data_IF_886257288075
#
_entry.id   IF_886257288075
#
_cell.length_a   1.000
_cell.length_b   1.000
_cell.length_c   1.000
_cell.angle_alpha   90.00
_cell.angle_beta   90.00
_cell.angle_gamma   90.00
#
_symmetry.space_group_name_H-M   'P 1'
#
loop_
_entity.id
_entity.type
_entity.pdbx_description
1 polymer ?
#
# COMPACT_ATOMS: atom_id res chain seq x y z
N UNK A 1 2.99 14.58 -19.21
CA UNK A 1 4.40 13.65 -18.02
C UNK A 1 3.23 12.97 -17.56
N UNK A 2 3.53 11.37 -17.74
CA UNK A 2 3.16 10.99 -16.63
C UNK A 2 3.73 10.29 -15.03
N UNK A 3 3.48 10.77 -13.94
CA UNK A 3 4.30 10.17 -12.79
C UNK A 3 3.29 9.26 -11.79
N UNK A 4 4.26 8.24 -11.81
CA UNK A 4 3.28 6.80 -10.17
C UNK A 4 4.09 7.74 -9.20
N UNK A 5 3.36 7.88 -8.29
CA UNK A 5 3.58 7.31 -6.85
C UNK A 5 2.67 6.92 -5.79
N UNK A 6 3.54 5.75 -5.90
CA UNK A 6 3.42 4.46 -4.71
C UNK A 6 5.04 3.84 -4.40
N UNK A 7 4.92 3.38 -3.04
CA UNK A 7 6.00 2.52 -2.15
C UNK A 7 6.22 1.42 -3.21
N UNK A 8 7.59 1.02 -3.79
CA UNK A 8 8.40 -0.44 -3.97
C UNK A 8 7.62 -1.30 -2.89
N UNK A 9 7.64 -2.67 -3.64
CA UNK A 9 7.63 -3.40 -4.98
C UNK A 9 6.31 -2.82 -5.54
N UNK A 10 5.09 -2.02 -5.61
CA UNK A 10 4.22 -1.68 -6.10
C UNK A 10 4.40 -0.56 -7.06
N UNK A 11 5.55 0.02 -7.12
CA UNK A 11 5.64 1.26 -7.97
C UNK A 11 6.49 0.26 -9.41
N UNK A 12 7.66 -0.58 -9.21
CA UNK A 12 8.34 -1.23 -10.51
C UNK A 12 6.71 -1.99 -11.26
N UNK A 13 5.85 -2.37 -10.30
CA UNK A 13 4.99 -3.09 -11.17
C UNK A 13 4.01 -2.54 -12.00
N UNK A 14 3.88 -1.00 -11.77
CA UNK A 14 3.29 0.10 -12.04
C UNK A 14 4.37 0.34 -13.53
N UNK A 15 5.11 0.59 -13.24
CA UNK A 15 6.41 1.31 -14.45
C UNK A 15 6.34 -0.33 -15.38
N UNK A 16 6.32 -1.28 -15.16
CA UNK A 16 6.19 -2.31 -15.91
C UNK A 16 4.93 -2.52 -16.96
N UNK A 17 4.47 -2.30 -16.53
CA UNK A 17 2.81 -2.32 -16.72
C UNK A 17 2.58 -1.53 -17.48
N UNK A 18 2.82 -0.30 -17.16
CA UNK A 18 3.05 0.96 -18.35
C UNK A 18 3.86 0.44 -19.69
N UNK A 19 4.74 0.31 -19.55
CA UNK A 19 5.63 -0.20 -20.46
C UNK A 19 4.90 -1.38 -21.54
N UNK A 20 4.34 -1.84 -21.22
CA UNK A 20 3.66 -3.37 -22.02
C UNK A 20 2.63 -2.30 -22.19
N UNK A 21 1.77 -1.50 -22.05
CA UNK A 21 0.93 -0.15 -22.60
C UNK A 21 1.50 0.83 -23.45
N UNK A 22 2.21 0.48 -24.04
CA UNK A 22 3.15 1.66 -24.43
C UNK A 22 3.13 3.47 -23.59
N UNK A 23 3.15 3.41 -22.31
CA UNK A 23 3.42 4.69 -21.72
C UNK A 23 4.49 5.25 -20.82
N UNK A 24 4.82 6.01 -21.25
CA UNK A 24 6.53 6.50 -20.27
C UNK A 24 6.24 7.19 -18.97
N UNK A 25 5.98 6.49 -17.84
CA UNK A 25 5.97 6.74 -16.80
C UNK A 25 7.06 7.16 -15.83
N UNK A 26 7.00 8.23 -14.76
CA UNK A 26 8.05 8.62 -14.18
C UNK A 26 7.70 7.85 -12.67
N UNK A 27 9.12 7.31 -12.61
CA UNK A 27 9.19 6.97 -10.96
C UNK A 27 8.65 8.04 -9.80
N UNK A 28 8.40 8.40 -8.79
CA UNK A 28 8.10 9.21 -8.02
C UNK A 28 7.43 8.48 -6.64
N UNK A 29 8.39 7.58 -5.92
CA UNK A 29 7.58 6.48 -4.74
C UNK A 29 7.12 7.74 -3.61
N UNK A 30 7.59 8.28 -3.41
CA UNK A 30 7.44 9.62 -2.16
C UNK A 30 6.78 8.53 -1.16
N UNK A 31 7.34 7.68 -0.66
CA UNK A 31 6.79 6.47 0.35
C UNK A 31 8.35 5.88 0.49
N UNK A 32 8.84 5.40 1.29
CA UNK A 32 10.32 4.63 1.64
C UNK A 32 9.26 3.92 2.69
N UNK A 33 9.61 2.01 2.54
CA UNK A 33 9.55 1.24 3.38
C UNK A 33 10.47 0.47 3.90
N UNK A 34 10.62 1.12 5.46
CA UNK A 34 12.10 0.35 5.72
C UNK A 34 12.15 -0.45 6.67
N UNK A 35 12.66 -1.80 7.55
CA UNK A 35 12.25 -2.34 8.61
C UNK A 35 13.00 -1.87 9.47
N UNK A 36 12.08 -2.23 10.50
CA UNK A 36 12.32 -2.17 12.32
C UNK A 36 12.62 -3.02 12.87
N UNK A 37 13.86 -2.83 13.98
CA UNK A 37 14.32 -3.68 15.02
C UNK A 37 12.68 -4.51 15.45
N UNK A 38 12.50 -5.51 15.92
CA UNK A 38 11.30 -5.54 16.82
C UNK A 38 12.11 -6.71 17.52
N UNK A 39 11.30 -7.18 18.92
CA UNK A 39 11.45 -8.71 19.46
C UNK A 39 10.40 -9.54 19.33
N UNK A 40 11.11 -10.56 18.59
CA UNK A 40 10.32 -11.57 18.58
C UNK A 40 9.21 -12.32 20.00
N UNK A 41 8.37 -12.17 19.84
CA UNK A 41 7.42 -13.03 21.22
C UNK A 41 7.68 -14.56 20.84
N UNK A 42 7.82 -15.61 21.76
CA UNK A 42 7.87 -16.72 21.84
C UNK A 42 6.85 -17.33 20.84
N UNK A 43 7.21 -17.89 20.01
CA UNK A 43 6.05 -18.31 18.74
C UNK A 43 5.11 -19.35 19.70
N UNK A 44 5.01 -20.42 20.64
CA UNK A 44 4.21 -21.04 21.17
C UNK A 44 2.91 -20.27 21.73
N UNK A 45 3.35 -18.77 22.05
CA UNK A 45 2.24 -18.29 22.62
C UNK A 45 1.03 -18.04 21.89
N UNK A 46 1.20 -18.36 20.28
CA UNK A 46 0.36 -18.00 19.10
C UNK A 46 -0.16 -19.41 18.57
N UNK A 47 -1.30 -18.92 18.03
CA UNK A 47 -2.00 -20.09 16.76
C UNK A 47 -2.05 -19.62 15.18
N UNK A 48 -1.57 -18.36 15.26
CA UNK A 48 -1.55 -18.20 13.74
C UNK A 48 -1.29 -16.65 13.40
N UNK A 49 -0.37 -16.22 12.45
CA UNK A 49 0.02 -15.03 12.02
C UNK A 49 -1.05 -14.10 11.22
N UNK A 50 -0.98 -13.07 11.78
CA UNK A 50 -1.65 -12.21 11.28
C UNK A 50 -1.31 -11.37 10.12
N UNK A 51 -1.46 -11.14 9.33
CA UNK A 51 -0.69 -9.91 7.79
C UNK A 51 -1.43 -9.17 7.43
N UNK A 52 -1.39 -7.67 7.71
CA UNK A 52 -2.33 -7.04 7.15
C UNK A 52 -1.73 -6.33 6.12
N UNK A 53 -0.27 -6.58 5.30
CA UNK A 53 0.24 -6.00 4.50
C UNK A 53 1.42 -7.30 4.18
N UNK A 54 1.62 -6.86 2.71
CA UNK A 54 2.96 -8.04 2.15
C UNK A 54 4.19 -7.39 2.92
N UNK A 55 4.01 -5.99 3.42
CA UNK A 55 5.49 -5.39 3.85
C UNK A 55 5.93 -5.94 4.86
N UNK A 56 4.91 -6.72 6.30
CA UNK A 56 5.46 -7.08 6.96
C UNK A 56 6.20 -8.77 6.62
N UNK A 57 5.81 -9.50 5.50
CA UNK A 57 6.87 -10.64 5.54
C UNK A 57 8.15 -9.86 4.69
N UNK A 58 8.04 -8.90 3.91
CA UNK A 58 9.02 -8.51 2.96
C UNK A 58 10.25 -7.96 4.26
N UNK A 59 9.74 -7.42 4.78
CA UNK A 59 10.60 -6.48 6.30
C UNK A 59 10.64 -7.38 7.42
N UNK A 60 10.45 -7.95 8.07
CA UNK A 60 10.33 -8.73 9.19
C UNK A 60 11.82 -9.57 9.64
N UNK A 61 12.13 -10.03 8.12
CA UNK A 61 13.84 -10.27 8.27
C UNK A 61 13.69 -11.49 9.02
N UNK A 62 15.35 -12.36 8.93
CA UNK A 62 15.35 -13.50 9.45
C UNK A 62 14.21 -14.11 10.50
N UNK A 63 14.22 -13.36 11.93
CA UNK A 63 13.38 -13.83 12.93
C UNK A 63 11.88 -14.29 11.98
N UNK A 64 11.45 -13.92 11.10
CA UNK A 64 10.36 -14.31 10.60
C UNK A 64 10.25 -16.08 10.40
N UNK A 65 11.14 -16.51 10.12
CA UNK A 65 11.61 -17.79 10.37
C UNK A 65 10.84 -19.17 11.87
N UNK A 66 10.94 -18.82 12.60
CA UNK A 66 10.68 -19.06 13.72
C UNK A 66 9.29 -19.57 13.47
N UNK A 67 8.22 -18.44 12.86
CA UNK A 67 7.03 -18.66 12.95
C UNK A 67 6.12 -19.46 11.48
N UNK A 68 7.12 -19.87 10.86
CA UNK A 68 6.58 -20.79 9.48
C UNK A 68 5.92 -21.87 9.48
N UNK A 69 5.73 -22.11 10.79
CA UNK A 69 4.99 -23.84 11.27
C UNK A 69 3.44 -23.20 11.76
N UNK A 70 3.30 -21.96 11.90
CA UNK A 70 1.89 -21.30 11.69
C UNK A 70 1.44 -21.03 10.73
N UNK A 71 -0.11 -21.34 10.58
CA UNK A 71 -0.68 -21.07 9.86
C UNK A 71 -0.86 -19.32 9.33
N UNK A 72 -0.74 -18.66 8.59
CA UNK A 72 -0.64 -17.43 7.89
C UNK A 72 -2.17 -17.04 7.25
N UNK A 73 -2.78 -15.56 7.95
CA UNK A 73 -3.90 -14.92 7.41
C UNK A 73 -3.51 -13.76 6.85
N UNK A 74 -4.17 -13.86 6.07
CA UNK A 74 -3.32 -12.73 5.12
C UNK A 74 -5.00 -11.45 4.47
N UNK A 75 -4.98 -10.35 4.77
CA UNK A 75 -5.62 -9.25 4.11
C UNK A 75 -6.35 -9.10 2.44
N UNK A 76 -5.44 -10.03 1.94
CA UNK A 76 -5.74 -9.45 0.67
C UNK A 76 -4.71 -10.79 -0.11
N UNK A 77 -4.95 -11.11 -1.40
CA UNK A 77 -4.05 -11.99 -2.36
C UNK A 77 -2.66 -11.41 -2.46
N UNK A 78 -2.39 -10.44 -2.68
CA UNK A 78 -1.00 -9.78 -3.05
C UNK A 78 -0.14 -10.17 -1.44
N UNK A 79 -0.88 -9.81 -0.26
CA UNK A 79 -0.20 -10.50 0.86
C UNK A 79 -0.19 -11.90 0.95
N UNK A 80 -1.29 -12.84 0.90
CA UNK A 80 -1.17 -14.24 0.95
C UNK A 80 0.62 -14.64 -0.32
N UNK A 81 -0.07 -14.06 -1.32
CA UNK A 81 1.10 -14.58 -2.64
C UNK A 81 2.66 -14.00 -1.91
N UNK A 82 2.91 -13.17 -1.12
CA UNK A 82 4.27 -12.89 -0.80
C UNK A 82 4.48 -13.79 0.30
N UNK A 83 3.49 -14.16 0.90
CA UNK A 83 3.29 -15.32 2.51
C UNK A 83 3.99 -16.32 2.31
N UNK A 84 3.32 -16.83 0.97
CA UNK A 84 3.25 -18.50 0.29
C UNK A 84 5.01 -18.60 -0.11
N UNK A 85 5.62 -17.18 -0.83
CA UNK A 85 7.16 -17.50 -1.41
C UNK A 85 8.17 -17.26 -0.31
N UNK A 86 7.68 -16.51 1.08
CA UNK A 86 8.36 -16.56 2.25
C UNK A 86 8.57 -18.29 3.16
N UNK A 87 7.77 -18.97 2.11
CA UNK A 87 7.18 -20.64 2.84
C UNK A 87 6.39 -20.56 4.06
N UNK A 88 5.23 -19.79 4.17
CA UNK A 88 4.16 -19.69 5.18
C UNK A 88 2.98 -20.57 4.19
N UNK A 89 2.25 -21.67 5.37
CA UNK A 89 1.11 -22.15 4.76
C UNK A 89 -0.23 -20.57 5.00
N UNK A 90 -0.32 -20.53 4.36
CA UNK A 90 -1.88 -19.71 4.23
C UNK A 90 -3.45 -20.26 4.22
N UNK A 91 -3.56 -19.72 5.18
CA UNK A 91 -4.98 -20.69 5.83
C UNK A 91 -6.15 -19.58 5.63
N UNK A 92 -5.61 -18.46 5.15
CA UNK A 92 -6.46 -17.58 4.85
C UNK A 92 -6.11 -16.36 4.18
N UNK A 93 -6.61 -15.75 3.00
CA UNK A 93 -6.69 -15.00 1.80
C UNK A 93 -7.73 -13.98 1.76
N UNK A 94 -8.25 -13.13 1.54
CA UNK A 94 -9.78 -12.83 1.49
C UNK A 94 -9.64 -10.88 1.64
N UNK A 95 -10.74 -10.10 0.97
CA UNK A 95 -10.98 -9.27 0.68
C UNK A 95 -12.14 -8.62 1.45
N UNK A 96 -11.52 -7.63 2.52
CA UNK A 96 -12.88 -7.42 3.62
C UNK A 96 -11.69 -6.64 5.01
N UNK A 97 -10.42 -6.87 4.73
CA UNK A 97 -10.15 -6.36 6.40
C UNK A 97 -10.01 -7.57 7.47
N UNK A 98 -9.40 -7.16 8.33
CA UNK A 98 -9.54 -8.53 9.48
C UNK A 98 -10.75 -8.28 9.82
N UNK A 99 -11.84 -7.69 9.82
CA UNK A 99 -13.10 -7.95 10.28
C UNK A 99 -13.80 -9.56 9.31
N UNK A 100 -13.61 -9.59 8.41
CA UNK A 100 -14.20 -10.91 7.61
C UNK A 100 -13.47 -11.88 8.31
N UNK A 101 -12.56 -12.05 8.82
CA UNK A 101 -11.46 -13.24 9.87
C UNK A 101 -12.29 -13.78 10.27
N UNK A 102 -12.75 -12.52 11.71
CA UNK A 102 -13.58 -12.88 12.43
C UNK A 102 -14.58 -14.08 12.29
N UNK A 103 -15.30 -13.47 11.60
CA UNK A 103 -16.39 -14.33 11.04
C UNK A 103 -15.89 -15.90 10.40
N UNK A 104 -14.27 -16.06 10.46
CA UNK A 104 -14.24 -17.59 9.88
C UNK A 104 -13.76 -18.39 11.20
N UNK A 105 -13.58 -17.63 12.15
CA UNK A 105 -13.14 -18.48 13.71
C UNK A 105 -13.89 -18.44 14.43
N UNK A 106 -14.48 -19.83 14.49
CA UNK A 106 -15.42 -20.32 16.08
C UNK A 106 -14.96 -20.22 17.04
N UNK A 107 -12.99 -21.00 17.21
CA UNK A 107 -12.72 -21.27 18.56
C UNK A 107 -11.86 -20.10 19.12
N UNK A 108 -11.62 -20.10 20.07
CA UNK A 108 -10.57 -19.23 20.94
C UNK A 108 -8.93 -19.53 20.12
N UNK A 109 -8.69 -18.14 19.56
CA UNK A 109 -7.30 -18.15 18.53
C UNK A 109 -6.49 -16.96 19.18
N UNK A 110 -4.99 -17.34 19.09
CA UNK A 110 -4.43 -16.36 19.54
C UNK A 110 -3.29 -16.00 18.27
N UNK A 111 -3.31 -14.66 17.83
CA UNK A 111 -2.77 -14.20 16.78
C UNK A 111 -1.58 -13.41 17.15
N UNK A 112 -0.43 -13.50 16.19
CA UNK A 112 0.52 -12.73 16.13
C UNK A 112 0.19 -11.79 14.81
N UNK A 113 -0.03 -10.32 15.26
CA UNK A 113 0.04 -9.38 14.15
C UNK A 113 1.30 -8.46 14.14
N UNK A 114 1.47 -8.69 12.73
CA UNK A 114 2.55 -8.11 12.29
C UNK A 114 2.84 -7.16 11.66
N UNK A 115 3.27 -5.87 12.01
CA UNK A 115 2.37 -4.41 11.14
C UNK A 115 3.38 -3.37 11.26
N UNK A 116 2.80 -2.30 10.30
CA UNK A 116 3.97 -1.24 10.50
C UNK A 116 3.70 -0.44 11.81
N UNK A 117 4.41 0.92 11.73
CA UNK A 117 4.46 1.83 12.57
C UNK A 117 2.66 2.49 12.53
N UNK A 118 2.48 2.82 11.38
CA UNK A 118 0.79 3.10 11.13
C UNK A 118 0.21 2.04 10.77
N UNK A 119 -1.34 1.49 11.66
CA UNK A 119 -1.77 0.16 11.11
C UNK A 119 -3.39 0.50 11.75
N UNK A 120 -4.32 -0.19 11.08
CA UNK A 120 -5.74 0.27 11.47
C UNK A 120 -5.98 -0.79 12.64
N UNK A 121 -7.05 -0.15 13.19
CA UNK A 121 -6.97 -0.79 15.01
C UNK A 121 -7.69 -2.42 14.11
N UNK A 122 -8.11 -3.13 14.72
CA UNK A 122 -8.87 -4.06 14.87
C UNK A 122 -9.90 -4.14 15.95
N UNK A 123 -11.35 -4.59 15.36
CA UNK A 123 -12.11 -4.85 16.10
C UNK A 123 -12.65 -6.44 16.16
N UNK A 124 -12.17 -7.07 17.25
CA UNK A 124 -11.97 -8.16 17.17
C UNK A 124 -13.38 -8.90 17.55
N UNK A 125 -14.08 -10.31 18.06
CA UNK A 125 -14.87 -11.12 18.37
C UNK A 125 -13.56 -11.49 19.26
N UNK A 126 -14.46 -11.52 21.23
CA UNK A 126 -13.87 -11.28 22.37
C UNK A 126 -13.16 -13.00 22.04
N UNK A 127 -13.41 -13.71 21.86
CA UNK A 127 -12.43 -15.26 21.26
C UNK A 127 -11.46 -14.79 21.08
N UNK A 128 -11.42 -14.18 19.77
CA UNK A 128 -9.99 -13.62 19.08
C UNK A 128 -9.00 -12.67 20.58
N UNK A 129 -7.76 -13.12 20.38
CA UNK A 129 -6.85 -12.07 20.89
C UNK A 129 -5.96 -11.98 19.88
N UNK A 130 -5.18 -10.70 20.10
CA UNK A 130 -4.17 -10.58 18.73
C UNK A 130 -2.80 -9.77 19.85
N UNK A 131 -1.58 -10.13 19.46
CA UNK A 131 -0.45 -9.44 20.34
C UNK A 131 0.27 -8.31 19.01
N UNK A 132 -0.41 -7.17 18.82
CA UNK A 132 0.62 -6.74 17.44
C UNK A 132 2.05 -5.95 17.77
N UNK A 133 2.85 -6.21 16.99
CA UNK A 133 4.13 -6.20 16.70
C UNK A 133 4.83 -5.46 15.37
N UNK A 134 5.25 -4.16 15.66
CA UNK A 134 5.60 -3.24 15.02
C UNK A 134 7.08 -3.74 13.93
N UNK A 135 6.90 -4.17 12.87
CA UNK A 135 8.03 -4.65 12.25
C UNK A 135 8.81 -4.00 11.15
N UNK A 136 8.10 -2.79 10.66
CA UNK A 136 8.29 -2.12 9.57
C UNK A 136 8.16 -0.40 9.66
N UNK A 137 7.93 0.55 9.07
CA UNK A 137 7.89 2.03 9.08
C UNK A 137 7.82 1.86 7.60
N UNK A 138 6.61 2.81 7.37
CA UNK A 138 6.36 3.50 5.97
C UNK A 138 6.30 5.27 6.29
N UNK A 139 7.61 5.54 5.42
CA UNK A 139 7.66 7.14 6.23
C UNK A 139 7.47 7.82 4.46
N UNK A 140 7.15 8.61 4.50
CA UNK A 140 6.21 9.96 3.69
C UNK A 140 8.00 10.46 3.22
N UNK A 141 7.84 10.62 1.71
CA UNK A 141 9.24 11.71 1.64
C UNK A 141 8.94 12.65 0.44
N UNK A 142 9.47 13.72 0.80
CA UNK A 142 9.34 14.93 0.71
C UNK A 142 9.36 14.77 -0.97
N UNK A 143 8.84 15.65 -1.89
CA UNK A 143 9.39 15.82 -3.09
C UNK A 143 10.42 16.85 -3.40
N UNK A 144 11.56 16.00 -4.03
CA UNK A 144 12.56 16.60 -4.51
C UNK A 144 12.63 18.36 -4.78
N UNK A 145 13.54 19.10 -5.02
CA UNK A 145 13.37 20.26 -5.58
C UNK A 145 13.25 20.25 -7.35
N UNK A 146 14.34 19.31 -7.47
CA UNK A 146 14.27 18.84 -9.44
C UNK A 146 12.76 18.00 -9.67
N UNK A 147 11.86 17.48 -8.97
CA UNK A 147 10.76 16.69 -9.06
C UNK A 147 9.63 17.62 -9.18
N UNK A 148 10.05 18.70 -8.13
CA UNK A 148 8.99 20.12 -8.28
C UNK A 148 9.21 20.82 -9.29
N UNK A 149 10.51 20.66 -9.74
CA UNK A 149 10.24 22.03 -11.17
C UNK A 149 10.27 21.14 -12.35
N UNK A 150 10.50 19.27 -12.38
CA UNK A 150 9.80 18.85 -13.39
C UNK A 150 8.07 19.12 -13.45
N UNK A 151 7.51 18.87 -12.20
CA UNK A 151 5.84 19.15 -11.85
C UNK A 151 5.81 20.67 -12.62
N UNK A 152 6.40 21.71 -11.87
CA UNK A 152 5.79 23.03 -12.64
C UNK A 152 5.93 23.02 -13.88
N UNK A 153 6.96 22.50 -14.09
CA UNK A 153 7.12 22.98 -16.26
C UNK A 153 6.00 22.61 -17.14
N UNK A 154 5.35 21.67 -16.82
CA UNK A 154 4.32 21.07 -17.48
C UNK A 154 2.87 21.14 -16.83
N UNK A 155 1.92 20.14 -17.89
CA UNK A 155 0.65 19.85 -17.35
C UNK A 155 0.47 18.13 -16.65
N UNK A 156 1.45 17.55 -15.46
CA UNK A 156 1.62 16.55 -15.15
C UNK A 156 0.26 15.55 -14.97
N UNK A 157 0.08 13.90 -15.36
CA UNK A 157 -0.99 13.47 -14.74
C UNK A 157 -0.48 12.78 -13.93
N UNK A 158 -0.45 12.32 -12.52
CA UNK A 158 -0.48 11.79 -11.56
C UNK A 158 -1.06 10.19 -11.06
N UNK A 159 -0.60 9.11 -10.90
CA UNK A 159 -1.09 8.37 -10.65
C UNK A 159 -1.09 7.93 -8.89
N UNK A 160 -2.40 7.97 -8.32
CA UNK A 160 -2.43 7.52 -7.39
C UNK A 160 -3.12 6.02 -6.81
N UNK A 161 -2.33 5.44 -5.74
CA UNK A 161 -2.44 4.21 -5.42
C UNK A 161 -3.39 4.20 -4.43
N UNK A 162 -3.56 5.23 -2.94
CA UNK A 162 -3.93 5.46 -1.83
C UNK A 162 -3.95 6.54 -1.48
N UNK A 163 -4.65 6.25 -0.43
CA UNK A 163 -5.41 7.62 0.26
C UNK A 163 -4.45 8.69 0.61
N UNK A 164 -3.48 7.79 1.53
CA UNK A 164 -2.11 8.42 2.24
C UNK A 164 -1.40 8.99 1.15
N UNK A 165 -0.78 8.61 0.28
CA UNK A 165 -0.14 9.20 -1.15
C UNK A 165 -1.04 10.39 -1.90
N UNK A 166 -2.09 10.63 -2.00
CA UNK A 166 -3.58 11.88 -2.49
C UNK A 166 -2.86 12.85 -1.35
N UNK A 167 -3.21 12.85 -0.08
CA UNK A 167 -2.80 13.73 0.94
C UNK A 167 -1.47 13.95 0.85
N UNK A 168 -0.27 13.43 1.09
CA UNK A 168 1.05 13.58 1.25
C UNK A 168 1.64 14.48 -0.14
N UNK A 169 0.82 13.69 -1.29
CA UNK A 169 1.43 14.68 -2.68
C UNK A 169 0.67 15.84 -2.57
N UNK A 170 -0.72 15.72 -2.19
CA UNK A 170 -1.29 17.40 -1.84
C UNK A 170 -0.55 18.49 -1.15
N UNK A 171 -0.17 17.77 -0.11
CA UNK A 171 0.52 19.07 1.29
C UNK A 171 1.86 19.07 0.64
N UNK A 172 2.66 18.30 -0.16
CA UNK A 172 3.96 18.72 -0.60
C UNK A 172 3.59 19.68 -2.13
N UNK A 173 2.56 19.72 -2.86
CA UNK A 173 2.43 20.41 -3.56
C UNK A 173 2.55 21.82 -3.13
N UNK A 174 1.78 21.86 -2.00
CA UNK A 174 1.55 23.11 -1.38
C UNK A 174 2.88 23.58 -0.59
N UNK A 175 3.44 22.50 0.26
CA UNK A 175 4.90 22.97 0.37
C UNK A 175 5.81 23.73 -0.85
N UNK A 176 5.52 23.19 -2.16
CA UNK A 176 6.92 23.39 -2.89
C UNK A 176 5.89 24.36 -3.48
N UNK A 177 4.99 25.20 -3.50
CA UNK A 177 4.57 26.24 -4.37
C UNK A 177 3.85 26.15 -5.68
N UNK A 178 3.22 24.77 -5.84
CA UNK A 178 3.01 23.55 -6.91
C UNK A 178 1.73 24.19 -7.57
N UNK A 179 1.50 24.70 -8.31
CA UNK A 179 0.07 25.01 -9.11
C UNK A 179 -0.70 23.71 -8.92
N UNK A 180 -1.59 22.86 -8.44
CA UNK A 180 -2.79 22.62 -8.21
C UNK A 180 -3.62 22.37 -9.41
N UNK A 181 -3.95 23.71 -10.42
CA UNK A 181 -4.50 23.93 -11.10
C UNK A 181 -4.13 23.34 -12.62
N UNK A 182 -3.06 23.03 -12.35
CA UNK A 182 -1.84 22.10 -13.85
C UNK A 182 -1.46 21.04 -13.92
N UNK A 183 -2.05 20.25 -13.14
CA UNK A 183 -1.83 18.82 -12.42
C UNK A 183 -3.45 18.23 -12.42
N UNK A 184 -3.20 17.09 -13.10
CA UNK A 184 -4.01 16.29 -13.71
C UNK A 184 -4.40 15.26 -12.47
N UNK A 185 -5.12 14.25 -11.85
CA UNK A 185 -4.37 13.04 -11.03
C UNK A 185 -5.86 11.65 -11.60
N UNK A 186 -5.22 10.87 -11.88
CA UNK A 186 -5.68 9.40 -12.23
C UNK A 186 -5.41 8.64 -10.71
N UNK A 187 -6.41 8.31 -10.20
CA UNK A 187 -6.68 8.05 -8.76
C UNK A 187 -7.70 6.77 -8.98
N UNK A 188 -6.58 4.86 -8.37
CA UNK A 188 -7.51 4.17 -8.23
C UNK A 188 -9.13 3.60 -7.82
N UNK A 189 -9.41 4.54 -7.20
CA UNK A 189 -10.38 4.78 -6.56
C UNK A 189 -10.95 6.16 -5.98
N UNK A 190 -12.75 6.52 -5.97
CA UNK A 190 -13.49 7.74 -5.41
C UNK A 190 -12.46 8.00 -4.16
N UNK A 191 -12.44 6.89 -3.18
CA UNK A 191 -11.94 7.78 -1.81
C UNK A 191 -10.22 7.76 -1.98
N UNK A 192 -9.80 7.59 -2.79
CA UNK A 192 -8.26 7.83 -3.39
C UNK A 192 -8.34 9.77 -3.88
N UNK A 193 -9.14 9.90 -4.98
CA UNK A 193 -9.52 11.08 -5.32
C UNK A 193 -10.35 12.08 -4.51
N UNK A 194 -10.71 11.74 -3.29
CA UNK A 194 -11.57 12.81 -2.54
C UNK A 194 -10.42 12.70 -1.20
N UNK A 195 -9.19 11.55 -0.91
CA UNK A 195 -8.44 12.14 -0.44
C UNK A 195 -7.56 13.80 -0.66
N UNK A 196 -7.22 13.36 -1.87
CA UNK A 196 -6.24 14.43 -2.82
C UNK A 196 -7.02 15.73 -2.42
N UNK A 197 -8.40 16.28 -2.20
CA UNK A 197 -8.79 17.09 -1.91
C UNK A 197 -8.76 18.01 -3.23
N UNK A 198 -9.50 19.50 -3.22
CA UNK A 198 -10.09 20.29 -4.61
C UNK A 198 -8.76 20.77 -4.96
N UNK A 199 -9.04 21.39 -6.07
CA UNK A 199 -8.00 22.25 -6.54
C UNK A 199 -7.15 21.55 -8.15
N UNK A 200 -7.19 20.15 -7.90
CA UNK A 200 -6.53 19.88 -9.40
C UNK A 200 -7.80 20.19 -10.81
N UNK A 201 -6.22 20.51 -11.98
CA UNK A 201 -6.94 19.92 -13.03
C UNK A 201 -8.05 19.87 -13.56
N UNK A 202 -7.61 18.10 -13.10
CA UNK A 202 -9.07 17.08 -13.25
C UNK A 202 -8.44 15.86 -12.32
N UNK A 203 -9.72 15.27 -11.89
CA UNK A 203 -9.06 14.16 -10.94
C UNK A 203 -10.26 12.94 -11.48
N UNK A 204 -9.64 11.88 -12.02
CA UNK A 204 -10.52 10.67 -12.32
C UNK A 204 -9.83 9.62 -11.92
N UNK A 205 -11.47 8.47 -12.03
CA UNK A 205 -10.78 7.15 -11.22
C UNK A 205 -11.55 6.12 -11.80
N UNK A 206 -10.92 4.34 -12.30
CA UNK A 206 -11.21 3.50 -13.24
C UNK A 206 -12.31 3.54 -12.59
N UNK A 207 -13.72 2.18 -13.32
CA UNK A 207 -14.67 1.69 -13.34
C UNK A 207 -14.23 0.52 -12.55
N UNK A 208 -12.67 0.57 -12.08
CA UNK A 208 -12.24 -0.80 -11.56
C UNK A 208 -11.09 -0.34 -10.70
N UNK A 209 -11.17 -0.52 -9.22
CA UNK A 209 -9.90 -0.38 -8.38
C UNK A 209 -8.74 -1.14 -9.05
N UNK A 210 -8.31 -1.32 -10.07
CA UNK A 210 -6.87 -2.30 -10.19
C UNK A 210 -5.64 -1.64 -11.45
N UNK A 211 -4.50 -1.63 -11.60
CA UNK A 211 -3.51 -1.48 -11.99
C UNK A 211 -3.28 -0.90 -13.76
N UNK A 212 -4.11 -2.14 -13.88
CA UNK A 212 -4.25 -2.31 -15.76
C UNK A 212 -5.54 -1.31 -15.73
N UNK A 213 -6.89 -1.47 -15.34
CA UNK A 213 -7.63 0.10 -15.38
C UNK A 213 -7.46 1.19 -15.24
N UNK A 214 -6.64 1.92 -14.08
CA UNK A 214 -5.80 2.83 -14.03
C UNK A 214 -5.01 3.67 -14.82
N UNK A 215 -4.24 2.78 -15.98
CA UNK A 215 -3.56 2.78 -16.74
C UNK A 215 -3.86 3.06 -17.71
N UNK A 216 -5.30 2.33 -17.95
CA UNK A 216 -6.56 2.81 -19.50
C UNK A 216 -6.84 4.15 -19.41
N UNK A 217 -7.18 4.38 -18.21
CA UNK A 217 -7.69 5.62 -17.50
C UNK A 217 -6.35 6.84 -17.86
N UNK A 218 -5.42 6.68 -17.77
CA UNK A 218 -4.27 7.48 -17.94
C UNK A 218 -3.96 7.43 -19.20
N UNK A 219 -3.88 6.73 -20.17
CA UNK A 219 -3.71 6.80 -21.43
C UNK A 219 -4.95 7.76 -22.03
N UNK A 220 -6.20 7.49 -21.74
CA UNK A 220 -7.50 7.74 -22.22
C UNK A 220 -7.15 9.44 -21.46
N UNK A 221 -6.78 10.19 -20.64
CA UNK A 221 -6.57 11.44 -20.09
C UNK A 221 -4.75 12.05 -20.98
N UNK A 222 -4.51 11.29 -21.28
CA UNK A 222 -3.47 11.94 -22.13
C UNK A 222 -3.66 12.16 -23.98
N UNK A 223 -4.87 11.74 -23.99
CA UNK A 223 -4.93 12.43 -25.84
C UNK A 223 -5.92 13.48 -25.34
#
# INVERSE_FOLDING_TARGET
MIVAIRPEPGLQSTLLLGEEMGLAITAMPLFEVSPLPWEAPDPAQFDALLLGSANAVRHGGPTLAAYRHLPAYAVGETTAEVARAAGFTVAFAGSGGLQALSDTIDDKARFLRLAGTEHVPLVLAERISVTTVVVYDVRAMPISADDAEKLGAGSPLVLLHSAAAARHFADECERCGLDKATIALACIGSRVAAAAGPGWRDSQCPPKPNDSALLALARDMCQ
#
